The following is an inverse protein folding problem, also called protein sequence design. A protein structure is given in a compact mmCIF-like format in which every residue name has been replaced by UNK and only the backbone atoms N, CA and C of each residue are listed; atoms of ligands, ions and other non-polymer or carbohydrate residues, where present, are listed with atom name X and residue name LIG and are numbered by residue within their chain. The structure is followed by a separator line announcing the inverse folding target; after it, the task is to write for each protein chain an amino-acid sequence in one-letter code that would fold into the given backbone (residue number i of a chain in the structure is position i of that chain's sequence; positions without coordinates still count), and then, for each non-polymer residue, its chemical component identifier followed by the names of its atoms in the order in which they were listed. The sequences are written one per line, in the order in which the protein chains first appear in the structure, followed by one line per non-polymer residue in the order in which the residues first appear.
data_IF_650268269641
#
_entry.id   IF_650268269641
#
_cell.length_a   1.000
_cell.length_b   1.000
_cell.length_c   1.000
_cell.angle_alpha   90.00
_cell.angle_beta   90.00
_cell.angle_gamma   90.00
#
_symmetry.space_group_name_H-M   'P 1'
#
loop_
_entity.id
_entity.type
_entity.pdbx_description
1 polymer ?
#
# COMPACT_ATOMS: atom_id res chain seq x y z
N UNK A 1 -30.24 5.61 1.38
CA UNK A 1 -29.06 5.79 0.22
C UNK A 1 -27.86 5.35 0.84
N UNK A 2 -28.01 4.51 -0.49
CA UNK A 2 -26.26 3.19 -0.47
C UNK A 2 -25.39 4.29 -0.17
N UNK A 3 -25.08 4.47 0.78
CA UNK A 3 -23.79 4.77 1.34
C UNK A 3 -22.33 3.88 0.63
N UNK A 4 -22.07 4.36 -0.22
CA UNK A 4 -20.72 3.35 -0.36
C UNK A 4 -19.78 4.45 -0.64
N UNK A 5 -19.06 4.69 0.85
CA UNK A 5 -17.98 4.69 1.12
C UNK A 5 -16.86 3.88 0.18
N UNK A 6 -16.98 4.13 -0.77
CA UNK A 6 -15.41 3.07 -1.93
C UNK A 6 -15.08 4.44 -1.71
N UNK A 7 -13.93 4.37 -0.39
CA UNK A 7 -12.78 5.24 -1.19
C UNK A 7 -11.44 4.97 -2.29
N UNK A 8 -11.61 5.87 -2.84
CA UNK A 8 -10.86 5.15 -3.91
C UNK A 8 -9.67 5.29 -3.92
N UNK A 9 -8.68 4.11 -4.49
CA UNK A 9 -7.26 3.79 -3.68
C UNK A 9 -7.18 4.86 -4.22
N UNK A 10 -5.57 5.57 -3.67
CA UNK A 10 -4.76 6.12 -3.50
C UNK A 10 -3.10 5.62 -4.32
N UNK A 11 -2.91 5.52 -5.38
CA UNK A 11 -1.90 5.49 -6.08
C UNK A 11 -0.46 6.07 -5.42
N UNK A 12 0.19 5.31 -4.76
CA UNK A 12 2.05 6.18 -3.77
C UNK A 12 2.73 6.02 -4.93
N UNK A 13 2.91 5.08 -5.68
CA UNK A 13 4.11 4.44 -6.92
C UNK A 13 3.82 3.43 -7.56
N UNK A 14 4.30 3.08 -8.61
CA UNK A 14 3.99 2.37 -9.79
C UNK A 14 5.38 1.98 -10.91
N UNK A 15 5.75 0.99 -11.34
CA UNK A 15 6.44 0.77 -12.36
C UNK A 15 5.82 -0.22 -13.26
N UNK A 16 5.62 0.36 -14.44
CA UNK A 16 4.55 -0.29 -15.31
C UNK A 16 5.78 -1.52 -15.84
N UNK A 17 7.51 -1.32 -16.10
CA UNK A 17 8.11 -2.50 -16.38
C UNK A 17 8.75 -3.52 -15.61
N UNK A 18 8.15 -3.41 -14.43
CA UNK A 18 8.57 -4.16 -13.41
C UNK A 18 7.62 -4.97 -12.90
N UNK A 19 6.16 -4.35 -12.50
CA UNK A 19 4.96 -4.93 -11.93
C UNK A 19 4.87 -4.59 -10.74
N UNK A 20 6.15 -3.49 -9.76
CA UNK A 20 5.61 -3.20 -8.89
C UNK A 20 4.81 -2.14 -8.56
N UNK A 21 4.08 -2.00 -7.78
CA UNK A 21 2.89 -0.82 -7.49
C UNK A 21 2.89 -0.58 -6.10
N UNK A 22 2.76 0.81 -5.66
CA UNK A 22 2.21 0.83 -3.64
C UNK A 22 0.94 1.90 -4.07
N UNK A 23 -0.11 1.47 -3.26
CA UNK A 23 -1.33 2.12 -3.03
C UNK A 23 -2.09 1.96 -1.87
N UNK A 24 -2.76 2.82 -1.39
CA UNK A 24 -3.77 3.08 -0.23
C UNK A 24 -4.92 2.81 -0.29
N UNK A 25 -5.77 2.36 0.45
CA UNK A 25 -6.93 2.32 0.16
C UNK A 25 -7.54 3.01 2.14
N UNK A 26 -8.59 3.70 2.05
CA UNK A 26 -9.05 3.72 3.59
C UNK A 26 -10.54 3.10 3.27
N UNK A 27 -10.21 2.19 4.87
CA UNK A 27 -11.41 1.39 5.49
C UNK A 27 -11.84 1.96 6.41
N UNK A 28 -12.88 1.12 7.12
CA UNK A 28 -13.70 1.46 8.34
C UNK A 28 -12.58 2.05 9.77
N UNK A 29 -11.01 1.47 9.40
CA UNK A 29 -10.67 1.28 11.08
C UNK A 29 -9.54 1.75 11.02
N UNK A 30 -9.39 2.64 9.23
CA UNK A 30 -8.12 3.32 8.75
C UNK A 30 -7.25 3.33 7.83
N UNK A 31 -6.51 3.70 7.54
CA UNK A 31 -5.73 3.40 6.11
C UNK A 31 -5.11 2.01 6.07
N UNK A 32 -5.19 1.35 4.80
CA UNK A 32 -3.87 0.23 4.29
C UNK A 32 -2.97 0.06 3.19
N UNK A 33 -2.33 -0.06 3.68
CA UNK A 33 -1.26 -0.22 2.48
C UNK A 33 -1.13 -1.21 1.67
N UNK A 34 -1.16 -1.58 0.18
CA UNK A 34 -0.86 -1.99 -0.32
C UNK A 34 0.34 -1.92 -1.69
N UNK A 35 1.39 -3.11 -1.09
CA UNK A 35 2.55 -3.21 -2.00
C UNK A 35 2.75 -4.54 -2.94
N UNK A 36 2.65 -4.52 -4.41
CA UNK A 36 2.20 -5.74 -5.12
C UNK A 36 3.84 -5.34 -5.70
N UNK A 37 4.15 -7.31 -6.02
CA UNK A 37 5.67 -7.17 -6.69
C UNK A 37 5.18 -8.59 -7.59
N UNK A 38 5.10 -8.38 -8.30
CA UNK A 38 4.89 -9.44 -9.72
C UNK A 38 3.82 -10.62 -9.44
N UNK A 39 2.78 -10.74 -8.43
CA UNK A 39 2.17 -11.84 -8.09
C UNK A 39 1.94 -11.97 -6.70
N UNK A 40 2.63 -11.01 -5.74
CA UNK A 40 2.23 -11.24 -4.24
C UNK A 40 2.44 -9.68 -3.87
N UNK A 41 0.79 -9.29 -3.09
CA UNK A 41 0.37 -8.23 -2.75
C UNK A 41 0.26 -8.31 -1.18
N UNK A 42 1.22 -7.86 -0.38
CA UNK A 42 1.57 -7.29 0.92
C UNK A 42 0.16 -6.26 1.23
N UNK A 43 -0.34 -6.56 2.42
CA UNK A 43 -1.29 -5.50 2.85
C UNK A 43 -0.54 -5.17 4.54
N UNK A 44 -0.14 -3.99 4.96
CA UNK A 44 0.18 -3.41 6.16
C UNK A 44 -0.71 -2.04 6.24
N UNK A 45 -1.17 -2.44 8.16
CA UNK A 45 -1.71 -1.17 8.66
C UNK A 45 -0.69 0.21 8.73
N UNK A 46 -1.02 1.47 8.92
CA UNK A 46 -0.07 2.17 9.14
C UNK A 46 1.22 2.13 9.79
N UNK A 47 0.91 1.27 11.05
CA UNK A 47 2.38 1.17 11.65
C UNK A 47 3.26 0.60 11.21
N UNK A 48 2.46 -0.75 10.72
CA UNK A 48 3.47 -1.53 10.06
C UNK A 48 4.12 -1.26 8.65
N UNK A 49 3.56 0.16 8.05
CA UNK A 49 3.89 0.44 6.53
C UNK A 49 5.29 1.06 7.26
N UNK A 50 5.03 1.86 8.25
CA UNK A 50 6.12 2.97 8.71
C UNK A 50 7.43 1.86 9.05
N UNK A 51 7.28 0.54 9.91
CA UNK A 51 7.95 0.11 10.23
C UNK A 51 8.97 -0.45 9.10
N UNK A 52 8.21 -1.04 8.09
CA UNK A 52 8.68 -1.76 6.51
C UNK A 52 9.04 -0.82 5.92
N UNK A 53 9.49 0.53 5.55
CA UNK A 53 9.55 1.78 4.99
C UNK A 53 11.11 2.05 5.64
N UNK A 54 11.08 1.94 6.85
CA UNK A 54 12.61 1.81 7.91
C UNK A 54 13.44 0.64 7.42
N UNK A 55 12.72 -0.65 7.50
CA UNK A 55 13.20 -1.57 7.47
C UNK A 55 14.00 -1.82 5.80
N UNK A 56 13.40 -1.17 4.58
CA UNK A 56 13.53 -1.24 3.12
C UNK A 56 14.70 -0.22 3.06
N UNK A 57 14.59 0.74 3.46
CA UNK A 57 15.61 1.82 4.07
C UNK A 57 17.12 1.55 4.24
N UNK A 58 16.99 1.10 5.36
CA UNK A 58 17.88 0.19 5.92
C UNK A 58 18.90 -0.73 5.01
N UNK A 59 17.81 -1.72 4.46
CA UNK A 59 18.39 -2.95 4.12
C UNK A 59 19.36 -2.31 2.51
N UNK A 60 18.34 -0.69 1.68
CA UNK A 60 18.83 -0.20 0.41
C UNK A 60 20.20 0.22 0.95
N UNK A 61 21.05 0.60 1.91
CA UNK A 61 22.17 0.96 2.14
C UNK A 61 22.68 2.56 2.23
#
# INVERSE_FOLDING_TARGET
MNNNHDTEPEVLAETEESGFAVWRSMEEDGYIYHVEMGGITIHLSPEEWEEFAILIRDASG
#
